data_IF_766207544499
#
_entry.id   IF_766207544499
#
_cell.length_a   1.000
_cell.length_b   1.000
_cell.length_c   1.000
_cell.angle_alpha   90.00
_cell.angle_beta   90.00
_cell.angle_gamma   90.00
#
_symmetry.space_group_name_H-M   'P 1'
#
loop_
_entity.id
_entity.type
_entity.pdbx_description
1 polymer ?
#
# COMPACT_ATOMS: atom_id res chain seq x y z
N UNK A 1 -0.17 7.72 -25.59
CA UNK A 1 -1.16 5.97 -26.13
C UNK A 1 -0.07 5.30 -25.68
N UNK A 2 0.78 5.37 -24.46
CA UNK A 2 1.53 4.47 -24.03
C UNK A 2 0.50 3.37 -23.71
N UNK A 3 1.14 2.38 -24.00
CA UNK A 3 0.54 0.65 -24.29
C UNK A 3 1.34 0.55 -22.28
N UNK A 4 0.62 0.60 -21.63
CA UNK A 4 0.67 -0.53 -19.82
C UNK A 4 -0.18 -1.09 -20.88
N UNK A 5 0.14 -2.68 -21.16
CA UNK A 5 -0.23 -3.20 -21.80
C UNK A 5 -1.60 -4.18 -21.28
N UNK A 6 -2.60 -3.80 -22.38
CA UNK A 6 -3.89 -4.71 -21.82
C UNK A 6 -3.49 -6.42 -21.46
N UNK A 7 -2.58 -6.67 -21.75
CA UNK A 7 -2.10 -7.91 -22.05
C UNK A 7 -1.06 -8.19 -20.23
N UNK A 8 -0.74 -7.37 -19.92
CA UNK A 8 -0.50 -7.24 -18.54
C UNK A 8 -1.53 -7.20 -17.19
N UNK A 9 -2.69 -6.72 -17.16
CA UNK A 9 -3.48 -6.67 -17.04
C UNK A 9 -4.37 -8.08 -17.12
N UNK A 10 -4.72 -8.09 -18.00
CA UNK A 10 -5.32 -9.25 -18.88
C UNK A 10 -4.18 -11.00 -18.11
N UNK A 11 -2.98 -10.11 -17.62
CA UNK A 11 -1.56 -11.67 -17.21
C UNK A 11 -2.44 -11.43 -15.75
N UNK A 12 -2.44 -10.90 -15.26
CA UNK A 12 -2.56 -10.92 -13.59
C UNK A 12 -3.81 -11.53 -13.45
N UNK A 13 -5.16 -11.09 -14.08
CA UNK A 13 -6.51 -11.52 -14.10
C UNK A 13 -6.44 -12.81 -14.11
N UNK A 14 -5.71 -13.61 -15.25
CA UNK A 14 -5.90 -14.79 -15.98
C UNK A 14 -4.98 -15.43 -14.86
N UNK A 15 -3.44 -15.36 -14.39
CA UNK A 15 -2.33 -15.78 -13.42
C UNK A 15 -3.17 -16.10 -11.83
N UNK A 16 -3.49 -15.42 -11.50
CA UNK A 16 -3.98 -15.19 -10.38
C UNK A 16 -5.47 -16.25 -10.22
N UNK A 17 -6.40 -15.89 -11.18
CA UNK A 17 -7.52 -16.76 -10.99
C UNK A 17 -7.85 -18.44 -11.61
N UNK A 18 -6.62 -18.53 -12.00
CA UNK A 18 -6.28 -19.82 -12.99
C UNK A 18 -4.79 -20.69 -12.66
N UNK A 19 -3.67 -19.67 -12.48
CA UNK A 19 -2.58 -20.63 -13.06
C UNK A 19 -2.30 -20.58 -11.61
N UNK A 20 -2.11 -19.55 -10.00
CA UNK A 20 -2.13 -19.85 -8.99
C UNK A 20 -2.91 -21.05 -7.99
N UNK A 21 -4.14 -21.11 -8.40
CA UNK A 21 -4.46 -22.22 -7.50
C UNK A 21 -4.34 -23.85 -8.55
N UNK A 22 -3.65 -23.82 -9.63
CA UNK A 22 -3.20 -25.01 -9.89
C UNK A 22 -1.74 -25.26 -9.63
N UNK A 23 -0.79 -24.02 -9.01
CA UNK A 23 0.31 -23.68 -8.48
C UNK A 23 -0.02 -24.77 -6.71
N UNK A 24 -0.98 -24.09 -6.53
CA UNK A 24 -0.71 -24.45 -5.03
C UNK A 24 -1.64 -25.77 -4.55
N UNK A 25 -2.51 -26.27 -5.93
CA UNK A 25 -2.86 -27.73 -5.96
C UNK A 25 -1.62 -28.61 -6.37
N UNK A 26 -0.86 -27.93 -6.96
CA UNK A 26 0.84 -28.87 -7.49
C UNK A 26 1.07 -29.04 -5.68
N UNK A 27 1.26 -28.18 -4.85
CA UNK A 27 1.80 -27.94 -3.55
C UNK A 27 1.25 -29.05 -2.46
N UNK A 28 -0.36 -29.12 -2.50
CA UNK A 28 -0.78 -29.86 -1.80
C UNK A 28 -0.78 -31.49 -2.27
N UNK A 29 -0.52 -31.98 -3.35
CA UNK A 29 -0.52 -33.15 -4.48
C UNK A 29 0.88 -33.18 -3.36
N UNK A 30 2.02 -32.36 -4.05
CA UNK A 30 3.44 -33.07 -2.71
C UNK A 30 3.41 -33.58 -1.68
N UNK A 31 2.68 -32.54 -0.98
CA UNK A 31 2.61 -32.54 0.52
C UNK A 31 1.61 -33.73 0.92
N UNK A 32 0.51 -34.25 0.13
CA UNK A 32 -0.07 -35.35 0.97
C UNK A 32 0.25 -36.64 0.15
N UNK A 33 0.51 -36.49 -0.89
CA UNK A 33 0.61 -37.85 -2.15
C UNK A 33 2.30 -38.43 -2.26
N UNK A 34 2.57 -36.98 -2.30
CA UNK A 34 4.55 -37.68 -2.43
C UNK A 34 5.37 -36.61 -1.57
N UNK A 35 5.57 -36.73 -0.41
CA UNK A 35 6.04 -36.25 0.77
C UNK A 35 7.63 -36.38 0.33
N UNK A 36 8.23 -37.55 -0.39
CA UNK A 36 9.42 -37.81 -0.79
C UNK A 36 9.99 -36.70 -1.76
N UNK A 37 9.23 -36.65 -2.84
CA UNK A 37 9.20 -35.96 -3.64
C UNK A 37 9.40 -34.19 -2.99
N UNK A 38 8.66 -33.66 -2.22
CA UNK A 38 8.13 -32.76 -1.55
C UNK A 38 9.90 -32.23 -0.44
N UNK A 39 10.38 -33.13 -0.36
CA UNK A 39 11.48 -33.19 0.70
C UNK A 39 12.75 -33.02 -0.50
N UNK A 40 12.88 -34.09 -0.91
CA UNK A 40 13.81 -34.40 -2.39
C UNK A 40 13.83 -32.69 -3.27
N UNK A 41 12.99 -32.20 -3.18
CA UNK A 41 12.42 -31.26 -4.17
C UNK A 41 12.97 -29.51 -4.04
N UNK A 42 12.83 -29.61 -2.32
CA UNK A 42 13.46 -28.44 -1.63
C UNK A 42 15.04 -28.84 -0.76
N UNK A 43 15.63 -30.03 -0.32
CA UNK A 43 16.46 -30.25 -0.21
C UNK A 43 16.48 -31.97 -0.46
N UNK A 44 17.72 -31.91 -1.67
CA UNK A 44 17.72 -33.41 -2.20
C UNK A 44 18.63 -34.33 -1.40
N UNK A 45 19.36 -33.47 -0.57
CA UNK A 45 20.45 -34.12 0.23
C UNK A 45 19.95 -35.01 1.56
N UNK A 46 18.14 -34.63 1.86
CA UNK A 46 17.75 -35.35 3.21
C UNK A 46 16.61 -36.01 2.70
N UNK A 47 16.37 -36.62 3.90
CA UNK A 47 15.39 -37.62 3.32
C UNK A 47 14.24 -37.53 4.50
N UNK A 48 12.88 -37.89 3.85
CA UNK A 48 11.86 -38.34 4.19
C UNK A 48 11.86 -38.88 5.54
N UNK A 49 11.13 -38.51 6.30
CA UNK A 49 10.75 -39.54 8.14
C UNK A 49 9.96 -39.65 8.33
N UNK A 50 9.02 -40.99 8.27
CA UNK A 50 7.57 -40.76 8.41
C UNK A 50 7.02 -40.97 9.55
N UNK A 51 7.67 -40.70 10.48
CA UNK A 51 7.53 -40.23 12.16
C UNK A 51 6.86 -38.49 11.91
N UNK A 52 7.32 -37.99 10.95
CA UNK A 52 7.10 -36.50 11.16
C UNK A 52 5.81 -36.58 9.71
N UNK A 53 5.18 -37.15 9.05
CA UNK A 53 4.29 -36.71 7.93
C UNK A 53 3.25 -35.73 8.82
N UNK A 54 3.12 -35.47 9.84
CA UNK A 54 2.17 -34.50 10.07
C UNK A 54 2.52 -32.65 9.85
N UNK A 55 3.88 -33.12 9.62
CA UNK A 55 4.47 -31.42 9.08
C UNK A 55 3.97 -31.32 7.48
N UNK A 56 4.26 -32.10 7.06
CA UNK A 56 3.45 -32.33 5.13
C UNK A 56 2.19 -32.18 5.21
N UNK A 57 1.36 -33.06 6.16
CA UNK A 57 -0.14 -32.24 6.17
C UNK A 57 -0.39 -31.36 6.94
N UNK A 58 0.38 -30.73 7.40
CA UNK A 58 -0.27 -29.21 7.56
C UNK A 58 0.63 -28.18 6.77
N UNK A 59 1.42 -28.82 6.02
CA UNK A 59 1.88 -27.47 4.63
C UNK A 59 0.73 -27.82 3.41
N UNK A 60 0.48 -29.70 3.00
CA UNK A 60 -0.32 -29.45 1.92
C UNK A 60 -2.36 -29.36 2.25
N UNK A 61 -2.38 -29.09 3.66
CA UNK A 61 -3.74 -27.86 4.34
C UNK A 61 -3.91 -26.74 3.97
N UNK A 62 -2.67 -25.98 4.36
CA UNK A 62 -2.03 -24.64 3.99
C UNK A 62 -2.39 -24.45 2.19
N UNK A 63 -1.33 -25.15 1.62
CA UNK A 63 -1.40 -25.51 -0.07
C UNK A 63 -2.72 -25.16 -0.65
N UNK A 64 -3.57 -26.45 0.15
CA UNK A 64 -5.03 -26.68 -0.07
C UNK A 64 -6.04 -25.55 0.13
N UNK A 65 -5.63 -25.03 0.75
CA UNK A 65 -6.53 -23.61 1.50
C UNK A 65 -6.15 -22.35 0.75
N UNK A 66 -5.23 -22.33 0.65
CA UNK A 66 -4.53 -21.00 -0.97
C UNK A 66 -4.95 -21.54 -2.04
N UNK A 67 -4.98 -22.64 -2.55
CA UNK A 67 -5.59 -23.10 -3.96
C UNK A 67 -7.17 -22.86 -3.40
N UNK A 68 -8.13 -22.81 -2.78
CA UNK A 68 -9.23 -22.95 -2.91
C UNK A 68 -9.61 -21.13 -3.05
N UNK A 69 -8.94 -20.58 -2.03
CA UNK A 69 -9.35 -19.27 -1.46
C UNK A 69 -8.80 -18.51 -3.28
N UNK A 70 -7.45 -18.36 -3.55
CA UNK A 70 -7.23 -18.20 -4.77
C UNK A 70 -7.88 -18.28 -5.80
N UNK A 71 -8.54 -19.77 -5.79
CA UNK A 71 -9.92 -20.22 -6.89
C UNK A 71 -10.94 -19.58 -6.75
N UNK A 72 -11.24 -18.92 -5.48
CA UNK A 72 -12.94 -18.51 -5.25
C UNK A 72 -12.65 -17.54 -5.21
N UNK A 73 -12.19 -16.47 -4.32
CA UNK A 73 -12.65 -15.62 -3.75
C UNK A 73 -12.54 -14.53 -5.32
N UNK A 74 -11.58 -14.53 -6.48
CA UNK A 74 -11.67 -13.69 -7.32
C UNK A 74 -12.56 -13.71 -8.63
N UNK A 75 -13.63 -14.97 -8.11
CA UNK A 75 -15.09 -15.19 -8.94
C UNK A 75 -16.06 -14.60 -8.08
N UNK A 76 -16.02 -14.46 -7.26
CA UNK A 76 -17.22 -14.37 -6.11
C UNK A 76 -17.47 -12.79 -5.12
N UNK A 77 -15.92 -12.12 -5.22
CA UNK A 77 -15.77 -10.52 -4.63
C UNK A 77 -14.74 -10.31 -5.98
N UNK A 78 -15.51 -8.83 -6.56
CA UNK A 78 -14.61 -7.94 -7.16
C UNK A 78 -14.58 -6.76 -6.11
N UNK A 79 -14.40 -6.75 -4.79
CA UNK A 79 -13.54 -5.76 -4.23
C UNK A 79 -12.23 -6.20 -3.70
N UNK A 80 -11.26 -4.97 -4.29
CA UNK A 80 -9.98 -5.05 -4.10
C UNK A 80 -9.12 -5.25 -2.92
N UNK A 81 -10.15 -4.53 -1.85
CA UNK A 81 -9.68 -4.51 -0.56
C UNK A 81 -9.55 -6.20 0.07
N UNK A 82 -10.65 -7.12 -0.23
CA UNK A 82 -10.88 -8.52 -0.17
C UNK A 82 -9.49 -8.42 -1.02
N UNK A 83 -9.21 -8.76 -1.51
CA UNK A 83 -8.26 -9.46 -3.34
C UNK A 83 -6.84 -8.56 -2.54
N UNK A 84 -6.57 -7.30 -2.04
CA UNK A 84 -5.16 -6.97 -1.91
C UNK A 84 -4.80 -7.74 -0.50
N UNK A 85 -5.94 -7.95 1.03
CA UNK A 85 -5.98 -8.37 2.02
C UNK A 85 -5.31 -9.70 1.65
N UNK A 86 -5.97 -10.92 0.63
CA UNK A 86 -5.76 -11.68 0.28
C UNK A 86 -4.54 -12.68 -0.23
N UNK A 87 -3.71 -11.33 -1.18
CA UNK A 87 -2.99 -10.92 -1.75
C UNK A 87 -1.86 -10.58 -0.89
N UNK A 88 -1.29 -9.82 -0.12
CA UNK A 88 -0.79 -9.73 0.98
C UNK A 88 -0.32 -10.78 2.42
N UNK A 89 -1.63 -10.99 2.64
CA UNK A 89 -1.80 -12.65 3.23
C UNK A 89 -1.22 -13.87 2.84
N UNK A 90 -0.91 -13.70 1.42
CA UNK A 90 -0.24 -14.83 0.41
C UNK A 90 1.02 -14.93 0.30
N UNK A 91 1.39 -13.48 0.25
CA UNK A 91 3.09 -12.92 0.05
C UNK A 91 3.61 -12.99 1.44
N UNK A 92 3.08 -12.99 2.94
CA UNK A 92 3.57 -13.29 4.27
C UNK A 92 4.22 -15.19 3.74
N UNK A 93 3.10 -15.91 3.35
CA UNK A 93 3.15 -17.43 3.20
C UNK A 93 4.52 -17.65 2.05
N UNK A 94 4.24 -17.14 1.28
CA UNK A 94 5.72 -17.04 -0.27
C UNK A 94 7.01 -16.62 0.75
N UNK A 95 6.85 -15.35 1.26
CA UNK A 95 8.05 -15.06 1.96
C UNK A 95 8.43 -16.28 3.42
N UNK A 96 8.07 -16.82 4.17
CA UNK A 96 7.99 -18.14 4.80
C UNK A 96 8.84 -19.00 4.25
N UNK A 97 8.12 -19.76 2.81
CA UNK A 97 8.37 -20.35 1.73
C UNK A 97 9.82 -20.29 1.06
N UNK A 98 10.29 -19.08 0.60
CA UNK A 98 11.82 -18.51 0.29
C UNK A 98 12.89 -18.48 1.80
N UNK A 99 12.04 -18.28 2.76
CA UNK A 99 13.46 -18.40 4.23
C UNK A 99 13.30 -19.75 4.34
N UNK A 100 12.05 -21.34 4.32
CA UNK A 100 12.56 -22.34 3.98
C UNK A 100 13.48 -22.73 3.24
N UNK A 101 13.33 -22.27 1.66
CA UNK A 101 14.30 -22.57 0.66
C UNK A 101 15.35 -21.95 0.99
N UNK A 102 16.08 -20.90 1.37
CA UNK A 102 16.84 -20.07 1.83
C UNK A 102 18.03 -21.48 2.61
N UNK A 103 17.49 -21.73 3.87
CA UNK A 103 17.86 -22.25 5.00
C UNK A 103 18.60 -23.65 4.23
N UNK A 104 17.35 -24.16 3.72
CA UNK A 104 17.59 -25.60 3.23
C UNK A 104 18.73 -25.19 2.25
N UNK A 105 19.03 -24.18 1.79
CA UNK A 105 19.94 -24.47 0.68
C UNK A 105 21.36 -23.67 1.42
N UNK A 106 21.70 -23.01 2.53
CA UNK A 106 22.92 -22.96 3.37
C UNK A 106 23.13 -23.81 3.96
N UNK A 107 21.85 -25.24 4.85
CA UNK A 107 22.89 -25.84 5.40
C UNK A 107 23.26 -26.92 4.27
N UNK A 108 22.84 -27.12 3.34
CA UNK A 108 23.45 -28.14 1.92
C UNK A 108 24.36 -27.53 1.17
N UNK A 109 25.18 -26.18 1.42
CA UNK A 109 26.15 -24.94 0.79
C UNK A 109 25.86 -24.57 -0.28
N UNK A 110 24.49 -24.71 -1.08
CA UNK A 110 24.18 -24.20 -2.30
C UNK A 110 23.92 -23.13 -2.51
N UNK A 111 24.06 -22.06 -1.62
CA UNK A 111 24.02 -20.69 -1.89
C UNK A 111 24.83 -20.11 -2.80
N UNK A 112 25.97 -20.76 -3.27
CA UNK A 112 27.09 -20.40 -3.78
C UNK A 112 26.87 -20.76 -6.01
N UNK A 113 26.10 -21.45 -6.05
CA UNK A 113 25.66 -21.23 -7.41
C UNK A 113 25.60 -22.31 -8.28
N UNK A 114 25.17 -23.98 -7.65
CA UNK A 114 25.08 -24.90 -7.81
C UNK A 114 23.62 -25.59 -8.17
N UNK A 115 22.49 -24.52 -8.24
CA UNK A 115 21.21 -25.18 -8.29
C UNK A 115 20.53 -26.15 -9.47
N UNK A 116 20.26 -26.86 -8.63
CA UNK A 116 19.54 -28.21 -9.66
C UNK A 116 18.03 -27.73 -10.10
N UNK A 117 17.61 -28.18 -10.83
CA UNK A 117 16.06 -28.45 -11.63
C UNK A 117 14.99 -28.08 -10.51
N UNK A 118 14.73 -28.59 -9.22
CA UNK A 118 14.06 -28.68 -8.43
C UNK A 118 14.41 -27.22 -7.59
N UNK A 119 15.79 -26.85 -7.32
CA UNK A 119 15.56 -25.65 -6.98
C UNK A 119 14.95 -24.53 -7.54
N UNK A 120 15.29 -24.33 -8.73
CA UNK A 120 14.81 -23.44 -9.87
C UNK A 120 13.26 -23.55 -9.89
N UNK A 121 12.74 -24.87 -9.90
CA UNK A 121 11.39 -25.13 -9.65
C UNK A 121 11.03 -24.62 -8.62
N UNK A 122 11.23 -24.80 -7.28
CA UNK A 122 10.60 -24.68 -5.94
C UNK A 122 11.07 -23.23 -5.76
N UNK A 123 11.77 -23.01 -5.47
CA UNK A 123 12.93 -21.58 -4.82
C UNK A 123 12.56 -20.48 -5.84
N UNK A 124 12.33 -20.85 -7.28
CA UNK A 124 11.90 -19.53 -8.43
C UNK A 124 10.22 -19.69 -8.74
N UNK A 125 10.09 -20.57 -8.19
CA UNK A 125 8.47 -20.28 -7.99
C UNK A 125 8.04 -19.52 -6.83
N UNK A 126 8.62 -19.56 -5.94
CA UNK A 126 8.51 -18.65 -4.20
C UNK A 126 8.93 -17.02 -5.10
N UNK A 127 9.72 -17.09 -5.39
CA UNK A 127 10.40 -16.10 -5.50
C UNK A 127 9.78 -15.19 -7.10
N UNK A 128 9.31 -15.72 -8.11
CA UNK A 128 8.16 -15.38 -9.46
C UNK A 128 6.64 -14.93 -8.40
N UNK A 129 6.68 -15.74 -7.48
CA UNK A 129 4.87 -15.30 -6.84
C UNK A 129 5.04 -14.52 -5.58
N UNK A 130 6.31 -14.16 -4.52
CA UNK A 130 6.76 -12.89 -4.56
C UNK A 130 6.43 -11.91 -5.31
N UNK A 131 7.10 -11.74 -6.21
CA UNK A 131 7.29 -10.65 -6.55
C UNK A 131 5.91 -10.01 -7.76
N UNK A 132 5.08 -11.44 -8.32
CA UNK A 132 4.10 -11.02 -8.37
C UNK A 132 3.20 -10.34 -7.67
N UNK A 133 3.13 -11.02 -6.18
CA UNK A 133 2.03 -10.37 -5.13
C UNK A 133 2.48 -9.07 -4.39
N UNK A 134 3.75 -9.06 -4.51
CA UNK A 134 4.61 -7.44 -4.13
C UNK A 134 4.49 -6.65 -5.19
N UNK A 135 3.90 -6.27 -5.77
CA UNK A 135 3.63 -5.31 -6.93
C UNK A 135 3.50 -3.96 -6.18
N UNK A 136 3.68 -3.51 -4.68
CA UNK A 136 4.20 -2.40 -4.67
C UNK A 136 5.11 -1.54 -4.22
N UNK A 137 5.70 -0.92 -5.43
CA UNK A 137 7.46 -0.69 -5.09
C UNK A 137 7.33 0.53 -4.23
N UNK A 138 8.40 0.74 -3.47
CA UNK A 138 8.87 1.74 -2.99
C UNK A 138 9.75 2.65 -3.46
N UNK A 139 10.06 4.17 -3.27
CA UNK A 139 11.04 4.74 -3.92
C UNK A 139 11.48 5.74 -2.58
N UNK A 140 12.46 5.51 -2.52
CA UNK A 140 13.05 6.77 -1.21
C UNK A 140 13.86 8.02 -2.07
N UNK A 141 12.73 8.93 -2.01
CA UNK A 141 12.73 10.13 -2.63
C UNK A 141 14.05 10.69 -2.05
N UNK A 142 13.86 10.87 -0.60
CA UNK A 142 14.75 11.84 0.19
C UNK A 142 16.38 11.20 0.23
N UNK A 143 16.32 9.93 0.58
CA UNK A 143 18.19 9.67 0.81
C UNK A 143 18.81 9.27 -0.34
N UNK A 144 18.00 8.62 -1.62
CA UNK A 144 18.55 7.89 -2.78
C UNK A 144 17.93 8.69 -3.93
N UNK A 145 17.07 9.70 -3.51
CA UNK A 145 16.51 10.26 -4.84
C UNK A 145 15.98 9.53 -5.89
N UNK A 146 15.42 7.64 -5.42
CA UNK A 146 15.10 7.27 -6.53
C UNK A 146 13.62 7.42 -7.04
N UNK A 147 12.72 7.62 -8.49
CA UNK A 147 11.80 7.69 -8.84
C UNK A 147 11.54 6.95 -9.52
N UNK A 148 10.08 6.30 -10.37
CA UNK A 148 9.29 5.60 -10.74
C UNK A 148 9.59 6.22 -12.19
N UNK A 149 9.51 5.26 -13.42
CA UNK A 149 10.13 5.69 -14.53
C UNK A 149 8.38 6.24 -15.15
N UNK A 150 8.57 7.19 -15.88
CA UNK A 150 7.14 7.43 -16.21
C UNK A 150 6.37 5.70 -17.30
N UNK A 151 5.12 6.20 -16.83
CA UNK A 151 4.16 4.97 -16.79
C UNK A 151 4.98 3.34 -16.27
N UNK A 152 5.53 3.40 -15.44
CA UNK A 152 6.11 1.78 -14.79
C UNK A 152 5.00 1.58 -13.37
N UNK A 153 4.02 2.85 -13.46
CA UNK A 153 2.56 2.24 -12.63
C UNK A 153 1.67 2.85 -12.90
N UNK A 154 0.16 2.15 -12.06
CA UNK A 154 -0.83 2.83 -12.59
C UNK A 154 -1.30 3.62 -11.44
N UNK A 155 -0.71 3.66 -10.06
CA UNK A 155 -1.08 4.76 -9.19
C UNK A 155 0.17 4.78 -8.41
N UNK A 156 0.38 6.57 -8.52
CA UNK A 156 1.53 7.28 -7.59
C UNK A 156 1.29 7.60 -6.10
N UNK A 157 1.53 6.52 -5.44
CA UNK A 157 0.81 7.05 -3.90
C UNK A 157 2.25 8.23 -3.15
N UNK A 158 2.07 8.91 -2.40
CA UNK A 158 2.78 10.17 -1.67
C UNK A 158 2.70 10.21 -0.16
N UNK A 159 3.17 9.48 0.33
CA UNK A 159 2.79 9.12 2.05
C UNK A 159 3.11 10.98 2.36
N UNK A 160 2.81 10.96 4.01
CA UNK A 160 2.72 11.97 4.98
C UNK A 160 4.57 12.17 4.96
N UNK A 161 5.34 13.00 5.55
CA UNK A 161 6.45 13.38 5.62
C UNK A 161 6.81 14.41 7.09
N UNK A 162 7.68 14.80 7.35
CA UNK A 162 7.79 15.92 8.73
C UNK A 162 8.72 17.06 8.07
N UNK A 163 8.41 16.83 6.98
CA UNK A 163 8.98 18.42 5.89
C UNK A 163 8.41 19.17 5.63
N UNK A 164 9.06 20.56 5.47
CA UNK A 164 8.38 21.51 4.48
C UNK A 164 8.12 21.43 3.44
N UNK A 165 6.76 21.33 2.73
CA UNK A 165 6.29 21.06 1.65
C UNK A 165 7.17 22.39 0.27
N UNK A 166 7.09 23.64 0.63
CA UNK A 166 8.18 25.00 0.23
C UNK A 166 9.71 24.85 0.34
N UNK A 167 9.62 23.60 1.38
CA UNK A 167 11.61 23.47 1.25
C UNK A 167 12.49 23.49 0.22
N UNK A 168 13.19 24.18 0.33
CA UNK A 168 14.29 23.91 -0.94
C UNK A 168 15.72 22.96 -0.97
N UNK A 169 15.37 22.35 -0.13
CA UNK A 169 16.45 21.13 -0.07
C UNK A 169 16.30 20.44 -1.24
N UNK A 170 17.23 19.70 -1.96
CA UNK A 170 17.40 19.37 -3.31
C UNK A 170 16.01 18.15 -3.12
N UNK A 171 16.10 17.04 -2.50
CA UNK A 171 15.17 15.94 -2.63
C UNK A 171 13.97 16.70 -3.22
N UNK A 172 13.34 17.58 -2.26
CA UNK A 172 12.13 18.36 -1.74
C UNK A 172 12.03 19.04 -3.76
N UNK A 173 12.69 19.94 -4.14
CA UNK A 173 12.34 20.36 -5.73
C UNK A 173 12.81 19.53 -6.50
N UNK A 174 13.55 18.32 -6.21
CA UNK A 174 13.47 17.12 -7.20
C UNK A 174 11.85 16.24 -7.47
N UNK A 175 11.41 16.18 -6.11
CA UNK A 175 9.88 15.72 -5.83
C UNK A 175 9.03 16.32 -6.34
N UNK A 176 9.29 17.68 -6.51
CA UNK A 176 8.11 18.53 -6.97
C UNK A 176 7.87 19.02 -8.54
N UNK A 177 9.51 18.97 -9.25
CA UNK A 177 9.76 19.00 -10.34
C UNK A 177 8.83 17.21 -11.06
N UNK A 178 9.21 16.46 -10.63
CA UNK A 178 8.84 14.95 -10.83
C UNK A 178 7.37 14.73 -10.63
N UNK A 179 6.65 15.14 -9.94
CA UNK A 179 5.33 15.31 -9.42
C UNK A 179 4.34 16.01 -10.48
N UNK A 180 5.18 17.21 -10.83
CA UNK A 180 4.19 18.18 -11.58
C UNK A 180 4.78 17.52 -13.04
N UNK A 181 5.73 17.00 -13.22
CA UNK A 181 5.74 16.77 -14.60
C UNK A 181 4.87 15.08 -14.62
N UNK A 182 5.09 14.37 -14.47
CA UNK A 182 3.43 13.04 -14.00
C UNK A 182 2.83 13.87 -14.00
N UNK A 183 2.15 14.51 -13.59
CA UNK A 183 0.91 15.28 -13.56
C UNK A 183 0.59 15.85 -14.80
N UNK A 184 1.19 16.32 -15.31
CA UNK A 184 1.34 16.90 -16.64
C UNK A 184 1.43 16.04 -17.95
N UNK A 185 1.91 15.32 -17.54
CA UNK A 185 2.29 14.57 -18.60
C UNK A 185 1.64 13.24 -19.11
N UNK A 186 0.85 12.47 -18.36
CA UNK A 186 0.06 11.55 -17.96
C UNK A 186 -1.40 11.88 -18.15
N UNK A 187 -2.21 10.63 -18.98
CA UNK A 187 -3.10 11.06 -18.86
C UNK A 187 -4.05 9.65 -18.25
N UNK A 188 -3.67 8.86 -17.86
CA UNK A 188 -4.22 7.45 -17.51
C UNK A 188 -3.74 7.22 -15.64
N UNK A 189 -2.51 7.81 -15.89
CA UNK A 189 -2.03 7.45 -13.83
C UNK A 189 -3.22 8.04 -13.09
N UNK A 190 -3.05 7.55 -11.79
CA UNK A 190 -3.58 7.67 -10.81
C UNK A 190 -3.08 8.82 -9.39
N UNK A 191 -2.89 9.70 -9.12
CA UNK A 191 -2.74 10.20 -7.89
C UNK A 191 -3.29 10.26 -6.20
N UNK A 192 -2.40 9.65 -5.42
CA UNK A 192 -2.60 9.48 -4.26
C UNK A 192 -1.90 10.63 -3.25
N UNK A 193 -2.51 11.47 -2.78
CA UNK A 193 -1.83 11.98 -1.64
C UNK A 193 -2.02 12.09 0.27
N UNK A 194 -1.30 11.73 0.90
CA UNK A 194 -1.97 11.68 2.43
C UNK A 194 -1.10 13.24 2.91
N UNK A 195 -1.28 13.57 3.50
CA UNK A 195 -0.59 14.93 4.06
C UNK A 195 0.09 15.85 3.32
N UNK A 196 1.23 15.75 3.77
CA UNK A 196 2.76 16.60 2.91
C UNK A 196 2.07 15.88 1.47
N UNK A 197 2.13 14.15 1.09
CA UNK A 197 1.61 14.38 -0.29
C UNK A 197 0.63 15.04 -1.18
N UNK A 198 -0.61 15.55 0.22
CA UNK A 198 -1.69 16.18 -0.39
C UNK A 198 -1.32 17.44 -0.93
N UNK A 199 -0.04 17.95 0.01
CA UNK A 199 0.24 19.41 -0.36
C UNK A 199 1.30 19.24 -1.78
N UNK A 200 1.91 18.00 -1.76
CA UNK A 200 2.85 18.13 -3.32
C UNK A 200 2.27 18.14 -4.25
N UNK A 201 0.58 16.90 -4.14
CA UNK A 201 0.00 16.95 -5.29
C UNK A 201 -0.52 18.21 -5.65
N UNK A 202 -1.47 18.83 -4.57
CA UNK A 202 -2.13 20.32 -4.70
C UNK A 202 -1.04 21.30 -5.19
N UNK A 203 0.33 21.76 -4.91
CA UNK A 203 1.28 22.33 -5.91
C UNK A 203 1.84 21.65 -7.51
N UNK A 204 1.82 20.38 -7.47
CA UNK A 204 1.75 19.89 -8.51
C UNK A 204 0.57 20.34 -9.82
N UNK A 205 -0.64 20.44 -8.89
CA UNK A 205 -1.65 21.50 -9.80
C UNK A 205 -1.89 22.67 -9.67
N UNK A 206 -0.49 23.56 -9.10
CA UNK A 206 -0.58 24.75 -9.21
C UNK A 206 -1.25 25.51 -8.35
N UNK A 207 -1.90 24.84 -7.20
CA UNK A 207 -2.43 25.64 -6.05
C UNK A 207 -1.12 25.99 -5.15
N UNK A 208 -1.11 26.74 -4.26
CA UNK A 208 -0.74 26.94 -3.28
C UNK A 208 -0.71 26.39 -1.65
N UNK A 209 0.45 26.53 -1.27
CA UNK A 209 0.30 25.66 0.29
C UNK A 209 0.89 26.88 0.99
N UNK A 210 0.76 26.84 2.57
CA UNK A 210 1.28 27.27 3.47
C UNK A 210 1.32 27.04 4.92
N UNK A 211 2.39 27.61 5.60
CA UNK A 211 1.71 27.07 7.22
C UNK A 211 0.79 27.81 8.02
N UNK A 212 0.06 26.88 8.55
CA UNK A 212 -1.43 27.74 9.39
C UNK A 212 -0.73 27.81 10.35
N UNK A 213 -0.91 29.83 10.41
CA UNK A 213 -1.22 30.82 11.47
C UNK A 213 -1.77 30.40 12.68
N UNK A 214 -2.72 29.11 12.72
CA UNK A 214 -3.39 28.74 13.90
C UNK A 214 -2.99 27.52 14.43
N UNK A 215 -1.75 27.08 14.01
CA UNK A 215 -0.87 26.13 14.29
C UNK A 215 -1.01 24.66 14.05
N UNK A 216 -1.36 23.87 14.80
CA UNK A 216 -1.25 22.02 14.11
C UNK A 216 -2.73 21.74 14.33
N UNK A 217 -3.02 20.96 13.12
CA UNK A 217 -4.41 20.25 13.79
C UNK A 217 -3.80 19.05 13.86
N UNK A 218 -4.20 18.42 15.16
CA UNK A 218 -3.64 17.13 15.39
C UNK A 218 -4.93 15.98 15.69
N UNK A 219 -4.74 14.83 15.89
CA UNK A 219 -5.44 14.02 16.15
C UNK A 219 -7.03 13.39 15.44
N UNK A 220 -8.21 12.77 16.28
CA UNK A 220 -9.36 12.67 15.81
C UNK A 220 -10.22 14.29 15.76
N UNK A 221 -10.19 14.43 14.80
CA UNK A 221 -11.00 15.63 13.99
C UNK A 221 -12.25 15.95 12.87
N UNK A 222 -13.37 16.09 13.42
CA UNK A 222 -14.65 15.82 12.45
C UNK A 222 -14.17 16.98 11.20
N UNK A 223 -14.27 15.73 10.27
CA UNK A 223 -14.25 16.85 8.45
C UNK A 223 -15.91 17.05 8.21
N UNK A 224 -16.00 18.47 8.09
CA UNK A 224 -17.68 18.48 7.38
C UNK A 224 -17.52 18.18 5.84
N UNK A 225 -18.07 17.30 5.35
CA UNK A 225 -18.34 17.13 3.94
C UNK A 225 -18.41 17.66 3.15
N UNK A 226 -17.91 18.42 2.04
CA UNK A 226 -18.57 18.96 0.63
C UNK A 226 -19.50 18.15 -0.19
N UNK A 227 -20.15 18.45 -0.86
CA UNK A 227 -20.61 17.51 -1.83
C UNK A 227 -20.20 16.66 -2.38
N UNK A 228 -19.06 16.77 -3.10
CA UNK A 228 -17.85 16.13 -3.75
C UNK A 228 -17.68 15.18 -2.38
N UNK A 229 -17.10 15.19 -1.24
CA UNK A 229 -16.77 13.95 -0.01
C UNK A 229 -18.03 13.59 0.36
N UNK A 230 -19.09 14.43 0.63
CA UNK A 230 -20.46 13.28 0.73
C UNK A 230 -20.94 12.38 -0.32
N UNK A 231 -20.36 12.76 -1.22
CA UNK A 231 -20.41 11.59 -2.58
C UNK A 231 -19.97 10.53 -2.62
N UNK A 232 -18.18 10.60 -2.30
CA UNK A 232 -17.22 9.93 -2.08
C UNK A 232 -17.46 9.03 -0.21
N UNK A 233 -17.68 9.69 0.05
CA UNK A 233 -17.63 8.82 1.64
C UNK A 233 -18.99 8.58 2.21
N UNK A 234 -20.18 8.92 1.38
CA UNK A 234 -21.49 8.31 1.91
C UNK A 234 -21.76 8.83 3.45
N UNK A 235 -21.28 9.99 3.68
CA UNK A 235 -21.89 10.50 4.53
C UNK A 235 -21.78 12.34 4.92
N UNK A 236 -22.57 12.96 5.86
CA UNK A 236 -22.37 14.06 5.57
C UNK A 236 -20.86 14.86 6.53
N UNK A 237 -20.19 13.94 7.57
CA UNK A 237 -18.72 14.49 8.19
C UNK A 237 -18.43 12.93 8.35
N UNK A 238 -16.54 13.41 8.37
CA UNK A 238 -16.26 11.97 8.70
C UNK A 238 -14.99 12.48 9.98
N UNK A 239 -14.53 11.41 11.13
CA UNK A 239 -13.61 12.07 12.29
C UNK A 239 -12.53 11.06 11.67
N UNK A 240 -11.50 11.71 11.54
CA UNK A 240 -10.41 11.10 10.70
C UNK A 240 -9.14 11.90 11.96
N UNK A 241 -7.68 11.36 12.21
CA UNK A 241 -6.82 11.40 12.62
C UNK A 241 -5.81 12.45 11.97
N UNK A 242 -5.57 13.95 12.47
CA UNK A 242 -4.90 14.87 11.86
C UNK A 242 -3.30 14.70 12.14
N UNK A 243 -2.64 15.56 11.40
CA UNK A 243 -1.34 15.71 12.47
C UNK A 243 -0.57 16.56 10.98
N UNK A 244 -0.92 17.69 10.86
CA UNK A 244 -0.13 18.58 10.34
C UNK A 244 -0.26 20.09 10.65
N UNK A 245 0.60 21.04 10.57
CA UNK A 245 0.73 22.54 10.32
C UNK A 245 0.46 23.31 8.97
N UNK A 246 1.34 22.66 7.70
CA UNK A 246 0.80 23.20 6.45
C UNK A 246 -0.61 22.63 6.14
N UNK A 247 -0.72 23.58 5.46
CA UNK A 247 -1.85 23.01 4.66
C UNK A 247 -2.06 23.76 3.15
N UNK A 248 -3.12 23.29 1.80
CA UNK A 248 -3.14 24.11 0.63
C UNK A 248 -3.92 25.60 1.56
N UNK A 249 -3.81 26.47 1.04
CA UNK A 249 -4.11 27.56 0.94
C UNK A 249 -5.78 27.75 0.56
N UNK A 250 -6.31 28.54 1.18
CA UNK A 250 -7.70 28.56 0.49
C UNK A 250 -7.93 28.93 -0.09
N UNK A 251 -7.93 28.79 -1.32
CA UNK A 251 -7.88 29.23 -3.11
C UNK A 251 -9.07 28.67 -3.89
N UNK A 252 -8.95 29.66 -5.17
CA UNK A 252 -9.96 28.34 -6.17
C UNK A 252 -9.32 27.50 -6.56
N UNK A 253 -9.64 26.18 -6.74
CA UNK A 253 -9.88 24.92 -7.18
C UNK A 253 -9.49 24.88 -8.57
N UNK A 254 -9.79 25.27 -9.25
CA UNK A 254 -9.81 25.44 -10.94
C UNK A 254 -10.95 24.05 -10.76
N UNK A 255 -10.51 23.03 -11.23
CA UNK A 255 -11.15 21.43 -11.97
C UNK A 255 -11.14 20.90 -10.61
N UNK A 256 -10.24 21.12 -9.66
CA UNK A 256 -10.63 20.08 -8.17
C UNK A 256 -11.63 20.36 -7.14
N UNK A 257 -11.75 19.66 -6.96
CA UNK A 257 -13.14 19.27 -5.99
C UNK A 257 -12.60 19.25 -4.55
N UNK A 258 -12.95 20.52 -3.33
CA UNK A 258 -12.73 20.30 -2.31
C UNK A 258 -13.54 18.87 -1.59
N UNK A 259 -12.69 18.07 -0.85
CA UNK A 259 -13.49 16.57 -0.11
C UNK A 259 -14.29 17.52 1.23
N UNK A 260 -13.69 18.43 2.12
CA UNK A 260 -14.09 18.42 2.92
C UNK A 260 -13.49 19.78 4.08
N UNK A 261 -14.05 20.27 5.13
CA UNK A 261 -13.25 21.31 6.00
C UNK A 261 -13.69 21.50 7.71
N UNK A 262 -12.27 21.80 7.87
CA UNK A 262 -12.89 21.93 9.70
C UNK A 262 -12.44 23.24 9.92
N UNK A 263 -12.61 23.98 11.46
CA UNK A 263 -12.77 25.33 11.52
C UNK A 263 -11.26 25.76 11.37
N UNK A 264 -10.35 24.84 11.50
CA UNK A 264 -9.24 24.65 11.49
C UNK A 264 -8.16 25.12 10.14
N UNK A 265 -8.88 23.99 9.19
CA UNK A 265 -8.51 23.63 7.73
C UNK A 265 -9.31 23.75 6.61
N UNK A 266 -9.15 25.24 5.74
CA UNK A 266 -10.69 24.76 4.88
C UNK A 266 -10.22 23.94 3.77
N UNK A 267 -9.42 23.67 3.41
CA UNK A 267 -8.87 22.39 2.34
C UNK A 267 -8.82 20.87 3.22
N UNK A 268 -9.25 20.17 3.51
CA UNK A 268 -9.26 18.80 4.13
C UNK A 268 -8.70 17.09 2.92
N UNK A 269 -9.30 17.64 1.62
CA UNK A 269 -8.86 16.92 0.17
C UNK A 269 -9.13 17.53 -1.13
N UNK A 270 -8.37 17.01 -2.14
CA UNK A 270 -8.65 17.20 -3.01
C UNK A 270 -8.49 16.20 -3.68
N UNK A 271 -9.72 16.06 -5.04
CA UNK A 271 -10.28 15.30 -5.61
C UNK A 271 -10.45 15.73 -6.85
N UNK A 272 -10.14 14.57 -8.06
CA UNK A 272 -10.24 14.90 -9.78
C UNK A 272 -10.58 13.61 -10.01
N UNK A 273 -11.85 13.12 -10.79
CA UNK A 273 -12.47 11.82 -11.36
C UNK A 273 -11.29 11.23 -12.15
N UNK A 274 -10.87 10.34 -11.59
CA UNK A 274 -9.95 9.22 -12.13
C UNK A 274 -8.61 9.60 -12.48
N UNK A 275 -8.18 10.62 -11.76
CA UNK A 275 -6.74 11.53 -11.77
C UNK A 275 -6.36 11.82 -10.75
N UNK A 276 -7.16 12.07 -9.23
CA UNK A 276 -6.41 12.52 -7.99
C UNK A 276 -6.94 12.02 -6.81
N UNK A 277 -6.80 11.89 -5.77
CA UNK A 277 -7.38 11.80 -4.73
C UNK A 277 -6.66 11.97 -3.08
N UNK A 278 -7.11 12.67 -2.45
CA UNK A 278 -5.77 13.42 -1.76
C UNK A 278 -6.79 13.47 -0.21
N UNK A 279 -6.23 13.43 1.03
CA UNK A 279 -6.71 13.43 1.74
C UNK A 279 -5.44 14.60 2.64
N UNK A 280 -5.54 15.46 3.51
CA UNK A 280 -4.81 16.35 4.52
C UNK A 280 -4.61 15.03 6.01
N UNK A 281 -5.71 14.79 6.34
CA UNK A 281 -5.77 13.72 7.03
C UNK A 281 -5.29 12.31 7.01
N UNK A 282 -4.63 11.59 7.81
CA UNK A 282 -4.32 9.88 8.28
C UNK A 282 -5.24 8.98 8.38
N UNK A 283 -6.28 8.91 7.63
CA UNK A 283 -6.79 7.29 7.33
C UNK A 283 -5.72 6.36 7.73
N UNK A 284 -4.47 6.22 7.68
CA UNK A 284 -3.72 5.23 7.57
C UNK A 284 -3.44 5.19 9.37
N UNK A 285 -3.18 6.24 10.21
CA UNK A 285 -2.93 6.17 11.29
C UNK A 285 -4.31 5.74 12.45
N UNK A 286 -3.29 4.39 13.15
CA UNK A 286 -4.58 3.77 14.29
C UNK A 286 -3.69 4.71 15.60
N UNK A 287 -4.36 5.01 16.61
CA UNK A 287 -4.16 5.16 17.94
C UNK A 287 -2.83 5.37 18.60
N UNK A 288 -2.14 4.11 18.33
CA UNK A 288 -1.18 3.78 19.18
C UNK A 288 0.48 4.69 17.76
N UNK A 289 0.23 4.63 16.45
CA UNK A 289 1.13 5.22 15.45
C UNK A 289 0.93 6.64 16.11
N UNK A 290 0.07 7.56 15.41
CA UNK A 290 -0.76 8.93 15.91
C UNK A 290 0.01 9.55 17.58
N UNK A 291 0.25 8.43 18.47
CA UNK A 291 0.74 8.80 19.69
C UNK A 291 1.98 8.62 19.95
N UNK A 292 2.73 8.27 18.78
CA UNK A 292 4.29 8.21 18.66
C UNK A 292 4.42 9.70 18.19
N UNK A 293 3.90 9.54 17.42
CA UNK A 293 3.97 11.21 16.58
C UNK A 293 3.57 11.84 17.24
N UNK A 294 2.86 11.62 18.02
CA UNK A 294 2.55 12.95 18.82
C UNK A 294 3.40 13.20 20.14
N UNK A 295 3.95 12.61 20.53
CA UNK A 295 5.19 12.34 21.20
C UNK A 295 6.26 13.17 20.37
N UNK A 296 6.42 12.75 19.11
CA UNK A 296 8.26 13.64 18.49
C UNK A 296 7.59 14.91 17.93
N UNK A 297 6.05 15.27 17.96
CA UNK A 297 5.37 16.64 18.00
C UNK A 297 5.98 17.42 19.16
N UNK A 298 5.42 16.86 20.53
CA UNK A 298 5.60 17.31 21.78
C UNK A 298 6.56 18.59 22.23
N UNK A 299 7.37 18.87 21.20
CA UNK A 299 8.18 20.15 21.12
C UNK A 299 7.92 21.19 20.59
N UNK A 300 7.06 20.97 19.54
CA UNK A 300 6.68 21.43 18.30
C UNK A 300 4.97 22.56 18.95
N UNK A 301 4.18 21.71 20.14
CA UNK A 301 3.28 22.14 20.06
C UNK A 301 2.90 22.81 21.22
N UNK A 302 2.31 23.67 21.81
CA UNK A 302 1.62 24.07 22.86
C UNK A 302 1.58 22.81 24.03
N UNK A 303 1.43 23.45 25.45
CA UNK A 303 1.08 22.03 26.43
C UNK A 303 -0.14 22.11 26.41
N UNK A 304 -1.32 22.76 25.99
CA UNK A 304 -2.61 22.96 25.67
C UNK A 304 -2.81 22.18 24.47
N UNK A 305 -2.53 22.37 23.30
CA UNK A 305 -2.08 21.52 22.05
C UNK A 305 -2.04 20.29 22.50
N UNK A 306 -1.18 20.14 22.90
CA UNK A 306 -0.42 18.63 23.04
C UNK A 306 -1.31 17.59 24.16
N UNK A 307 -1.89 18.38 25.31
CA UNK A 307 -2.95 17.75 26.01
C UNK A 307 -4.33 18.09 25.01
N UNK A 308 -4.73 18.53 24.22
CA UNK A 308 -6.08 18.52 24.04
C UNK A 308 -6.06 17.27 23.08
N UNK A 309 -4.41 17.18 21.64
CA UNK A 309 -5.08 15.79 21.13
C UNK A 309 -4.50 14.84 22.10
N UNK A 310 -3.95 14.54 23.15
CA UNK A 310 -3.77 13.70 23.51
C UNK A 310 -4.86 12.66 24.20
N UNK A 311 -6.11 14.02 24.56
CA UNK A 311 -7.56 13.74 24.99
C UNK A 311 -7.77 12.79 23.77
N UNK A 312 -7.63 13.30 22.53
CA UNK A 312 -8.65 13.28 21.32
C UNK A 312 -8.46 12.08 20.47
N UNK A 313 -6.95 11.65 21.15
CA UNK A 313 -6.24 10.14 20.33
C UNK A 313 -7.14 8.82 21.22
N UNK A 314 -7.91 8.74 20.53
CA UNK A 314 -9.24 8.28 21.50
C UNK A 314 -9.59 6.41 20.57
N UNK A 315 -8.77 6.55 19.49
CA UNK A 315 -8.92 5.15 18.21
C UNK A 315 -10.29 4.95 18.09
N UNK A 316 -11.13 6.46 18.23
CA UNK A 316 -12.42 6.50 17.71
C UNK A 316 -12.88 7.24 16.58
N UNK A 317 -11.69 6.45 15.37
CA UNK A 317 -12.14 7.69 13.95
C UNK A 317 -12.61 6.93 13.24
N UNK A 318 -13.18 6.80 11.93
CA UNK A 318 -13.94 6.86 10.74
C UNK A 318 -13.16 6.53 9.80
N UNK A 319 -11.44 5.78 10.37
CA UNK A 319 -10.39 5.11 8.79
C UNK A 319 -11.05 4.79 7.77
N UNK A 320 -11.69 3.65 7.80
CA UNK A 320 -12.43 2.55 7.07
C UNK A 320 -13.20 3.16 5.66
N UNK A 321 -13.75 4.56 6.18
CA UNK A 321 -14.64 5.45 5.39
C UNK A 321 -13.71 6.23 4.12
N UNK A 322 -12.77 6.58 5.11
CA UNK A 322 -11.90 7.19 3.96
C UNK A 322 -10.84 5.94 2.62
N UNK A 323 -10.44 4.78 3.42
CA UNK A 323 -9.97 3.85 2.90
C UNK A 323 -11.10 3.15 1.89
N UNK A 324 -12.29 2.63 1.90
CA UNK A 324 -12.90 2.72 1.45
C UNK A 324 -13.53 3.39 -0.19
N UNK A 325 -13.49 4.62 -0.27
CA UNK A 325 -13.78 5.17 -0.63
C UNK A 325 -12.30 5.19 -1.90
N UNK A 326 -11.06 5.64 -1.35
CA UNK A 326 -9.87 5.31 -1.40
C UNK A 326 -9.28 4.20 -2.69
N UNK A 327 -9.72 3.05 -2.24
CA UNK A 327 -10.19 1.74 -2.62
C UNK A 327 -10.85 2.02 -4.34
N UNK A 328 -12.42 2.28 -3.90
CA UNK A 328 -12.94 2.60 -5.38
C UNK A 328 -12.32 3.29 -5.93
N UNK A 329 -11.71 4.73 -5.85
CA UNK A 329 -10.93 5.78 -6.64
C UNK A 329 -10.00 4.97 -7.48
N UNK A 330 -9.27 3.93 -6.56
CA UNK A 330 -7.99 3.28 -6.97
C UNK A 330 -8.69 2.27 -8.49
N UNK A 331 -9.66 1.39 -7.78
CA UNK A 331 -10.89 0.71 -9.32
C UNK A 331 -11.01 1.21 -10.20
N UNK A 332 -11.73 2.48 -10.03
CA UNK A 332 -12.30 3.50 -11.25
C UNK A 332 -11.86 3.32 -12.38
#
# INVERSE_FOLDING_TARGET
MSTTDSTTFKFYAFFFKWIDPIIALGGAYLNFIDPIGAVTSMAPNSRYDPDQVFLFHQSGGLALAVAFLSATIPRYSQDIAVWGILQFSLLLSDLAGISGVGFAMARQGRLGGSWTSDDWGCGGSYVFLTLERAQIRVWDVKNAMDYPEPGDYDVLIITGAPANPEGEEPWLLKLREYVKKEVETTSTQKFVGFCFGHQILAMAYGLSVECNDLGYEFSATTIQLSDAGKRLFKQDSVCLNEGHQFQVKDQDLGQLQNLGSTDHTHIQGLFLPKRLWSLQAHPEFDAEALGQILEFAKSKLSEEDYQSARERNTGNVEQQVALDSLVNFILD
#
